data_IF_215026957958
#
_entry.id   IF_215026957958
#
_cell.length_a   1.000
_cell.length_b   1.000
_cell.length_c   1.000
_cell.angle_alpha   90.00
_cell.angle_beta   90.00
_cell.angle_gamma   90.00
#
_symmetry.space_group_name_H-M   'P 1'
#
loop_
_entity.id
_entity.type
_entity.pdbx_description
1 polymer ?
#
# COMPACT_ATOMS: atom_id res chain seq x y z
N UNK A 1 12.49 2.18 -0.19
CA UNK A 1 11.29 1.80 -0.08
C UNK A 1 10.30 0.74 1.02
N UNK A 2 11.03 -0.31 1.16
CA UNK A 2 10.59 -1.45 1.73
C UNK A 2 10.34 -1.04 3.53
N UNK A 3 11.67 -0.39 3.61
CA UNK A 3 11.91 0.17 4.80
C UNK A 3 11.05 1.28 5.38
N UNK A 4 10.49 1.93 4.38
CA UNK A 4 9.67 3.35 5.17
C UNK A 4 8.86 2.90 5.06
N UNK A 5 7.56 1.46 4.07
CA UNK A 5 6.71 1.36 4.42
C UNK A 5 6.68 0.80 5.53
N UNK A 6 7.56 0.11 6.12
CA UNK A 6 7.41 -0.44 7.67
C UNK A 6 7.57 0.40 8.70
N UNK A 7 8.24 1.07 8.45
CA UNK A 7 7.99 2.32 9.26
C UNK A 7 7.29 3.14 9.71
N UNK A 8 6.91 3.34 8.65
CA UNK A 8 5.19 3.83 8.78
C UNK A 8 3.92 2.84 9.30
N UNK A 9 4.13 1.78 9.08
CA UNK A 9 3.20 0.34 9.93
C UNK A 9 3.33 0.79 11.02
N UNK A 10 4.57 0.23 11.73
CA UNK A 10 5.33 0.40 13.04
C UNK A 10 4.89 1.68 13.62
N UNK A 11 5.15 3.01 13.14
CA UNK A 11 4.55 4.21 13.82
C UNK A 11 2.72 4.36 14.68
N UNK A 12 2.42 4.05 13.17
CA UNK A 12 1.10 3.62 13.46
C UNK A 12 0.39 2.44 14.27
N UNK A 13 0.95 1.70 14.29
CA UNK A 13 1.07 0.25 15.33
C UNK A 13 1.30 1.04 17.01
N UNK A 14 1.93 2.16 16.93
CA UNK A 14 2.71 2.62 18.25
C UNK A 14 2.06 3.65 18.36
N UNK A 15 1.19 4.11 17.93
CA UNK A 15 0.45 5.61 18.14
C UNK A 15 1.09 6.80 18.01
N UNK A 16 2.35 6.61 16.86
CA UNK A 16 3.10 7.32 16.85
C UNK A 16 2.93 8.50 15.30
N UNK A 17 1.47 8.14 15.14
CA UNK A 17 0.75 8.93 13.97
C UNK A 17 -0.59 9.45 14.54
N UNK A 18 -0.83 10.74 14.00
CA UNK A 18 -2.46 11.03 14.06
C UNK A 18 -3.19 10.64 13.68
N UNK A 19 -3.42 9.18 12.57
CA UNK A 19 -4.45 8.59 12.36
C UNK A 19 -4.06 6.97 12.89
N UNK A 20 -4.71 6.55 13.17
CA UNK A 20 -4.67 4.96 13.55
C UNK A 20 -5.11 4.00 12.84
N UNK A 21 -6.56 4.39 12.16
CA UNK A 21 -7.26 3.24 11.21
C UNK A 21 -6.96 3.15 9.89
N UNK A 22 -5.31 3.38 9.41
CA UNK A 22 -4.15 3.36 8.21
C UNK A 22 -3.44 1.98 8.46
N UNK A 23 -3.62 1.42 7.14
CA UNK A 23 -2.38 0.22 6.31
C UNK A 23 -1.51 0.52 5.78
N UNK A 24 -0.26 0.39 5.66
CA UNK A 24 0.82 0.18 4.36
C UNK A 24 1.09 -1.00 4.00
N UNK A 25 1.26 -1.06 2.68
CA UNK A 25 1.37 -2.47 2.25
C UNK A 25 2.56 -2.14 1.16
N UNK A 26 3.37 -3.31 0.97
CA UNK A 26 4.64 -3.46 0.45
C UNK A 26 4.72 -3.75 -0.95
N UNK A 27 5.70 -3.48 -2.29
CA UNK A 27 5.41 -3.87 -3.45
C UNK A 27 4.92 -5.42 -3.89
N UNK A 28 5.33 -6.43 -2.35
CA UNK A 28 4.94 -7.74 -2.93
C UNK A 28 3.53 -7.63 -2.77
N UNK A 29 2.64 -7.28 -2.04
CA UNK A 29 0.92 -7.05 -2.07
C UNK A 29 0.52 -6.32 -3.44
N UNK A 30 1.44 -5.25 -3.94
CA UNK A 30 1.20 -4.90 -5.24
C UNK A 30 1.38 -6.28 -6.30
N UNK A 31 2.53 -6.96 -6.57
CA UNK A 31 2.76 -7.95 -6.99
C UNK A 31 1.26 -8.74 -7.19
N UNK A 32 0.85 -9.34 -5.89
CA UNK A 32 0.11 -10.50 -5.29
C UNK A 32 -1.47 -9.63 -5.80
N UNK A 33 -1.79 -8.54 -6.05
CA UNK A 33 -3.05 -8.01 -6.60
C UNK A 33 -2.87 -8.17 -8.03
N UNK A 34 -1.53 -7.37 -8.66
CA UNK A 34 -1.53 -7.99 -9.98
C UNK A 34 -1.72 -9.40 -10.87
N UNK A 35 -0.99 -10.68 -9.71
CA UNK A 35 -1.17 -11.87 -9.92
C UNK A 35 -2.81 -12.05 -10.47
N UNK A 36 -3.64 -11.92 -9.16
CA UNK A 36 -4.82 -12.27 -8.56
C UNK A 36 -5.86 -11.34 -9.70
N UNK A 37 -5.55 -10.60 -10.38
CA UNK A 37 -5.88 -9.51 -11.33
C UNK A 37 -6.48 -10.28 -12.19
N UNK A 38 -4.90 -10.81 -13.16
CA UNK A 38 -5.04 -11.60 -14.32
C UNK A 38 -5.91 -12.70 -14.23
N UNK A 39 -5.54 -13.93 -13.34
CA UNK A 39 -6.75 -14.78 -12.76
C UNK A 39 -7.88 -14.41 -12.93
N UNK A 40 -8.59 -13.29 -12.31
CA UNK A 40 -9.93 -13.05 -12.43
C UNK A 40 -10.48 -12.21 -13.69
N UNK A 41 -9.13 -12.05 -14.84
CA UNK A 41 -9.75 -11.53 -15.92
C UNK A 41 -9.58 -12.95 -16.94
N UNK A 42 -9.09 -13.49 -16.40
CA UNK A 42 -9.01 -15.11 -17.34
C UNK A 42 -10.65 -15.79 -17.19
N UNK A 43 -10.91 -15.64 -15.84
CA UNK A 43 -12.60 -16.43 -15.41
C UNK A 43 -13.00 -15.84 -14.01
N UNK A 44 -13.67 -14.60 -14.57
CA UNK A 44 -14.81 -14.13 -13.49
C UNK A 44 -16.03 -14.72 -12.92
N UNK A 45 -16.39 -15.77 -13.13
CA UNK A 45 -17.44 -16.42 -12.71
C UNK A 45 -17.00 -17.60 -11.55
N UNK A 46 -15.40 -18.20 -11.90
CA UNK A 46 -14.84 -19.23 -10.78
C UNK A 46 -13.74 -18.71 -9.92
N UNK A 47 -13.48 -17.13 -10.65
CA UNK A 47 -12.75 -16.34 -9.06
C UNK A 47 -12.84 -16.49 -7.65
N UNK A 48 -11.90 -17.22 -7.10
CA UNK A 48 -11.83 -17.43 -5.92
C UNK A 48 -10.67 -16.00 -5.29
N UNK A 49 -10.80 -15.42 -4.64
CA UNK A 49 -9.57 -14.49 -3.62
C UNK A 49 -8.87 -15.51 -2.71
N UNK A 50 -7.36 -15.18 -3.21
CA UNK A 50 -6.46 -15.94 -3.07
C UNK A 50 -6.09 -15.81 -1.42
N UNK A 51 -5.63 -17.10 -0.45
CA UNK A 51 -5.21 -16.86 0.65
C UNK A 51 -4.45 -15.60 1.27
N UNK A 52 -3.46 -15.54 0.34
CA UNK A 52 -2.12 -14.48 0.87
C UNK A 52 -3.34 -13.03 0.80
N UNK A 53 -3.78 -12.98 0.12
CA UNK A 53 -4.83 -11.56 0.00
C UNK A 53 -6.04 -11.43 0.96
N UNK A 54 -6.48 -12.72 1.45
CA UNK A 54 -7.56 -12.25 2.51
C UNK A 54 -6.45 -12.59 4.44
N UNK A 55 -5.55 -12.88 4.47
CA UNK A 55 -4.27 -12.61 5.05
C UNK A 55 -3.84 -10.93 4.78
N UNK A 56 -3.48 -10.34 4.03
CA UNK A 56 -3.56 -8.78 4.45
C UNK A 56 -4.79 -8.48 4.71
N UNK A 57 -5.97 -8.84 3.69
CA UNK A 57 -7.38 -8.29 4.42
C UNK A 57 -7.46 -8.37 6.29
N UNK A 58 -7.16 -9.68 6.78
CA UNK A 58 -6.94 -9.71 8.34
C UNK A 58 -6.01 -8.84 8.59
N UNK A 59 -5.30 -8.41 8.22
CA UNK A 59 -3.81 -7.84 9.40
C UNK A 59 -3.03 -8.78 9.81
N UNK A 60 -3.08 -10.23 9.13
CA UNK A 60 -2.08 -10.90 9.67
C UNK A 60 -0.63 -10.64 8.91
N UNK A 61 -1.07 -9.90 7.24
CA UNK A 61 0.07 -9.24 6.71
C UNK A 61 0.26 -8.16 6.16
N UNK A 62 1.46 -7.14 6.18
CA UNK A 62 2.94 -7.66 6.28
C UNK A 62 3.06 -8.19 7.77
N UNK A 63 3.72 -9.63 7.69
CA UNK A 63 4.34 -10.40 9.04
C UNK A 63 5.09 -9.60 9.96
N UNK A 64 5.90 -9.05 9.41
CA UNK A 64 6.68 -7.44 10.51
C UNK A 64 5.68 -6.56 10.39
N UNK A 65 5.32 -6.11 11.57
CA UNK A 65 4.23 -5.36 12.30
C UNK A 65 2.61 -5.77 12.03
N UNK A 66 2.59 -7.14 12.15
CA UNK A 66 1.39 -7.79 11.99
C UNK A 66 0.79 -6.36 12.96
N UNK A 67 -0.73 -6.23 12.82
CA UNK A 67 -1.57 -5.42 13.47
C UNK A 67 -3.16 -6.56 13.90
N UNK A 68 -3.18 -7.19 13.18
CA UNK A 68 -4.63 -8.11 13.39
C UNK A 68 -5.87 -7.10 13.24
N UNK A 69 -5.56 -6.14 12.41
CA UNK A 69 -6.89 -5.26 12.12
C UNK A 69 -7.08 -5.36 10.77
N UNK A 70 -8.75 -5.28 10.83
CA UNK A 70 -9.63 -5.70 9.80
C UNK A 70 -9.96 -4.49 8.69
N UNK A 71 -9.55 -4.99 7.56
CA UNK A 71 -10.05 -4.40 6.43
C UNK A 71 -11.22 -3.56 6.27
N UNK A 72 -11.49 -2.34 5.99
CA UNK A 72 -12.89 -1.71 6.64
C UNK A 72 -13.45 -1.99 7.92
N UNK A 73 -13.45 -2.34 8.90
CA UNK A 73 -13.71 -2.55 10.41
C UNK A 73 -12.79 -2.12 11.42
N UNK A 74 -11.39 -1.67 11.13
CA UNK A 74 -10.26 -1.45 12.01
C UNK A 74 -9.39 -0.41 11.29
N UNK A 75 -9.07 -0.67 10.08
CA UNK A 75 -8.56 0.04 8.52
C UNK A 75 -9.64 0.93 7.67
N UNK A 76 -9.38 2.08 7.75
CA UNK A 76 -10.37 2.83 6.80
C UNK A 76 -9.62 2.86 4.97
N UNK A 77 -8.54 2.83 5.49
CA UNK A 77 -7.55 2.99 3.88
C UNK A 77 -6.07 2.40 4.62
N UNK A 78 -5.75 1.80 3.36
CA UNK A 78 -4.01 1.61 2.80
C UNK A 78 -3.63 2.17 1.82
N UNK A 79 -2.17 2.60 2.01
CA UNK A 79 -1.50 2.73 1.00
C UNK A 79 -0.67 1.82 0.61
N UNK A 80 -0.16 2.00 -0.72
CA UNK A 80 0.58 1.21 -0.80
C UNK A 80 1.93 2.04 -2.11
N UNK A 81 2.67 0.79 -2.52
CA UNK A 81 3.59 1.11 -3.96
C UNK A 81 3.43 0.36 -5.15
N UNK A 82 3.54 1.13 -6.04
CA UNK A 82 3.39 0.20 -7.44
C UNK A 82 4.53 0.14 -8.24
N UNK A 83 5.09 -0.92 -8.62
CA UNK A 83 5.89 -0.79 -9.79
C UNK A 83 5.75 -0.55 -11.01
N UNK A 84 5.57 0.69 -11.73
CA UNK A 84 4.94 0.05 -13.43
C UNK A 84 6.04 0.30 -14.17
N UNK A 85 5.83 -1.20 -14.62
CA UNK A 85 6.51 -1.78 -16.39
C UNK A 85 8.49 -1.51 -15.10
N UNK A 86 8.37 -1.81 -14.14
CA UNK A 86 9.85 -2.18 -13.62
C UNK A 86 10.83 -0.94 -13.92
N UNK A 87 10.28 0.28 -13.78
CA UNK A 87 11.35 1.18 -14.31
C UNK A 87 10.52 2.63 -13.26
N UNK A 88 9.45 2.89 -13.07
CA UNK A 88 8.42 3.65 -12.64
C UNK A 88 7.67 3.36 -10.92
N UNK A 89 7.88 4.46 -10.16
CA UNK A 89 7.13 4.59 -9.12
C UNK A 89 6.24 5.01 -9.02
N UNK A 90 4.48 4.36 -8.45
CA UNK A 90 3.28 5.21 -8.05
C UNK A 90 3.14 4.83 -6.56
N UNK A 91 2.54 5.48 -5.96
CA UNK A 91 1.59 5.73 -4.73
C UNK A 91 -0.01 5.76 -5.19
N UNK A 92 -0.34 4.82 -4.25
CA UNK A 92 -2.32 4.57 -4.07
C UNK A 92 -1.89 4.57 -2.58
N UNK A 93 -3.74 5.57 -2.71
CA UNK A 93 -4.37 5.56 -1.32
C UNK A 93 -5.67 4.90 -1.48
N UNK A 94 -5.76 3.56 -0.91
CA UNK A 94 -7.07 2.99 -0.82
C UNK A 94 -8.45 2.49 -0.19
N UNK A 95 -9.16 3.57 -0.15
CA UNK A 95 -10.25 4.20 0.82
C UNK A 95 -11.32 2.98 0.53
N UNK A 96 -11.87 2.03 1.90
CA UNK A 96 -12.76 1.26 1.83
C UNK A 96 -14.16 1.84 1.94
N UNK A 97 -14.02 2.74 2.57
CA UNK A 97 -15.37 3.70 2.95
C UNK A 97 -15.88 4.66 1.72
N UNK A 98 -15.20 4.87 1.15
CA UNK A 98 -15.32 6.20 -0.10
C UNK A 98 -15.07 5.06 -1.61
N UNK A 99 -15.11 3.77 -1.16
CA UNK A 99 -14.65 3.24 -2.59
C UNK A 99 -13.60 3.63 -3.58
N UNK A 100 -12.49 3.90 -3.35
CA UNK A 100 -11.86 4.65 -4.10
C UNK A 100 -10.18 4.25 -3.86
N UNK A 101 -9.55 4.90 -5.20
CA UNK A 101 -8.08 4.53 -5.51
C UNK A 101 -7.56 5.53 -5.82
N UNK A 102 -7.13 6.09 -4.87
CA UNK A 102 -6.42 7.66 -5.17
C UNK A 102 -5.03 7.50 -5.85
N UNK A 103 -4.47 7.75 -6.77
CA UNK A 103 -3.25 7.64 -7.34
C UNK A 103 -2.18 8.93 -7.13
N UNK A 104 -1.54 8.75 -6.53
CA UNK A 104 0.11 9.83 -6.89
C UNK A 104 0.92 9.35 -7.96
N UNK A 105 1.05 10.39 -8.81
CA UNK A 105 2.37 9.96 -9.67
C UNK A 105 2.51 11.37 -10.06
N UNK A 106 4.08 11.46 -10.16
CA UNK A 106 4.72 12.36 -10.23
C UNK A 106 4.92 13.18 -11.65
N UNK A 107 4.42 12.04 -12.86
CA UNK A 107 5.05 12.28 -14.27
C UNK A 107 3.31 12.62 -15.14
N UNK A 108 2.12 12.55 -14.35
CA UNK A 108 1.05 12.91 -14.78
C UNK A 108 0.17 11.85 -15.62
N UNK A 109 0.57 11.05 -16.55
CA UNK A 109 0.25 9.87 -16.99
C UNK A 109 -0.69 8.96 -16.29
N UNK A 110 -1.38 8.58 -17.61
CA UNK A 110 -2.48 7.12 -16.50
C UNK A 110 -1.81 5.81 -16.89
N UNK A 111 -1.58 4.62 -15.55
CA UNK A 111 -1.45 3.25 -15.31
C UNK A 111 -2.80 2.62 -15.29
N UNK A 112 -3.75 2.67 -16.49
CA UNK A 112 -4.68 2.21 -15.87
C UNK A 112 -4.65 0.39 -15.51
N UNK A 113 -3.83 -0.34 -16.04
CA UNK A 113 -4.00 -1.56 -16.05
C UNK A 113 -3.54 -1.75 -15.04
N UNK A 114 -2.85 -0.90 -14.30
CA UNK A 114 -1.93 -1.87 -12.87
C UNK A 114 -3.13 -1.15 -11.90
N UNK A 115 -3.92 -0.22 -11.59
CA UNK A 115 -4.57 0.65 -10.74
C UNK A 115 -5.77 -0.15 -10.98
N UNK A 116 -6.20 -0.29 -12.18
CA UNK A 116 -7.43 -1.28 -12.45
C UNK A 116 -7.46 -2.57 -11.51
N UNK A 117 -6.34 -3.29 -11.13
CA UNK A 117 -6.33 -4.30 -10.45
C UNK A 117 -6.48 -3.90 -9.11
N UNK A 118 -6.14 -3.05 -8.59
CA UNK A 118 -6.70 -3.00 -6.97
C UNK A 118 -7.99 -2.15 -7.45
N UNK A 119 -8.46 -1.64 -8.06
CA UNK A 119 -10.08 -1.16 -8.25
C UNK A 119 -11.04 -2.31 -8.46
N UNK A 120 -10.32 -3.56 -8.66
CA UNK A 120 -11.22 -4.78 -9.05
C UNK A 120 -11.22 -5.85 -7.95
N UNK A 121 -9.78 -6.35 -7.43
CA UNK A 121 -9.59 -7.02 -6.65
C UNK A 121 -9.62 -6.55 -4.98
N UNK A 122 -9.11 -5.46 -4.32
CA UNK A 122 -9.86 -4.98 -3.39
C UNK A 122 -10.92 -5.19 -3.00
N UNK A 123 -12.45 -4.41 -3.34
CA UNK A 123 -13.65 -4.92 -3.02
C UNK A 123 -13.80 -6.22 -2.76
N UNK A 124 -13.25 -6.90 -3.39
CA UNK A 124 -13.71 -8.54 -2.98
C UNK A 124 -12.79 -9.12 -2.07
N UNK A 125 -11.19 -8.66 -1.54
CA UNK A 125 -10.51 -8.82 -0.55
C UNK A 125 -11.52 -8.87 0.95
N UNK A 126 -12.14 -6.77 0.60
CA UNK A 126 -12.66 -6.36 2.17
C UNK A 126 -13.96 -7.52 1.98
N UNK A 127 -14.62 -7.75 1.27
CA UNK A 127 -15.75 -8.46 1.41
C UNK A 127 -15.75 -10.06 1.92
N UNK A 128 -14.72 -10.60 1.85
CA UNK A 128 -13.62 -12.06 1.97
C UNK A 128 -13.76 -11.89 3.75
N UNK A 129 -13.31 -10.67 4.15
CA UNK A 129 -12.38 -10.43 5.59
C UNK A 129 -13.87 -9.96 6.71
N UNK A 130 -15.06 -9.94 6.31
CA UNK A 130 -16.14 -9.55 7.03
C UNK A 130 -16.30 -10.30 7.52
N UNK A 131 -17.21 -9.92 8.56
CA UNK A 131 -18.41 -11.37 9.45
C UNK A 131 -19.34 -11.72 8.33
N UNK A 132 -19.62 -13.16 8.07
CA UNK A 132 -20.63 -13.60 7.77
C UNK A 132 -21.77 -12.66 7.33
N UNK A 133 -22.62 -12.28 8.33
CA UNK A 133 -23.33 -11.25 8.51
C UNK A 133 -23.54 -10.07 7.25
N UNK A 134 -22.62 -9.53 7.49
CA UNK A 134 -22.21 -8.60 6.23
C UNK A 134 -21.88 -8.66 5.51
N UNK A 135 -21.07 -9.55 4.77
CA UNK A 135 -20.75 -10.55 3.51
C UNK A 135 -21.77 -10.44 3.04
N UNK A 136 -22.68 -10.60 3.28
CA UNK A 136 -24.22 -11.03 2.15
C UNK A 136 -24.78 -9.43 1.81
N UNK A 137 -24.49 -8.90 2.58
CA UNK A 137 -24.65 -7.11 2.36
C UNK A 137 -23.78 -6.67 0.87
N UNK A 138 -22.89 -6.60 1.45
CA UNK A 138 -21.61 -6.05 0.40
C UNK A 138 -21.76 -6.85 -0.81
N UNK A 139 -21.87 -5.59 -1.83
CA UNK A 139 -21.92 -5.92 -2.88
C UNK A 139 -20.79 -5.41 -3.87
N UNK A 140 -20.16 -6.51 -4.25
CA UNK A 140 -18.56 -6.67 -4.66
C UNK A 140 -18.97 -5.43 -6.47
N UNK A 141 -18.27 -4.30 -6.66
CA UNK A 141 -18.46 -3.22 -7.48
C UNK A 141 -16.73 -2.52 -7.18
N UNK A 142 -15.97 -2.51 -8.60
CA UNK A 142 -14.80 -1.82 -8.83
C UNK A 142 -14.94 -0.37 -7.93
N UNK A 143 -13.75 0.13 -7.59
CA UNK A 143 -13.77 1.16 -6.68
C UNK A 143 -13.72 1.87 -7.57
N UNK A 144 -14.18 3.25 -7.42
CA UNK A 144 -13.50 4.57 -8.16
C UNK A 144 -12.05 4.91 -8.55
N UNK A 145 -11.62 4.86 -9.98
CA UNK A 145 -10.39 5.19 -9.57
C UNK A 145 -9.99 7.34 -9.78
N UNK A 146 -9.16 7.36 -9.37
CA UNK A 146 -9.09 9.16 -9.37
C UNK A 146 -7.59 9.16 -9.19
N UNK A 147 -7.32 9.80 -10.22
CA UNK A 147 -5.94 10.30 -9.89
C UNK A 147 -5.56 12.10 -9.49
N UNK A 148 -4.78 11.73 -8.50
CA UNK A 148 -4.77 13.31 -8.15
C UNK A 148 -4.15 13.87 -8.27
N UNK A 149 -4.44 15.33 -8.83
CA UNK A 149 -3.80 16.29 -9.75
C UNK A 149 -2.59 16.83 -9.07
N UNK A 150 -1.33 16.72 -9.30
CA UNK A 150 0.16 16.88 -9.16
C UNK A 150 0.27 18.19 -9.71
N UNK A 151 1.54 18.54 -9.14
CA UNK A 151 2.49 19.77 -10.13
C UNK A 151 2.51 19.89 -11.39
N UNK A 152 2.54 19.88 -12.36
CA UNK A 152 3.05 19.60 -13.77
C UNK A 152 4.82 19.51 -13.72
N UNK A 153 5.31 18.94 -14.46
CA UNK A 153 6.37 19.11 -14.55
C UNK A 153 7.20 19.04 -13.75
N UNK A 154 7.15 18.01 -12.24
CA UNK A 154 7.81 17.60 -11.59
C UNK A 154 8.60 16.15 -11.79
N UNK A 155 9.69 15.78 -11.18
CA UNK A 155 10.38 14.79 -11.35
C UNK A 155 11.13 14.90 -12.76
N UNK A 156 11.67 15.98 -12.75
CA UNK A 156 12.37 16.34 -14.66
C UNK A 156 13.62 15.58 -14.46
N UNK A 157 14.34 15.10 -13.42
CA UNK A 157 15.52 14.08 -13.52
C UNK A 157 14.62 12.54 -13.85
N UNK A 158 13.43 12.12 -13.80
CA UNK A 158 13.17 10.82 -13.98
C UNK A 158 13.51 9.81 -12.83
N UNK A 159 14.21 10.52 -11.78
CA UNK A 159 15.03 9.31 -10.86
C UNK A 159 14.81 9.31 -9.35
N UNK A 160 13.65 10.70 -9.93
CA UNK A 160 13.02 10.74 -7.97
C UNK A 160 11.97 9.81 -7.59
N UNK A 161 11.18 9.33 -8.57
CA UNK A 161 9.52 8.53 -8.75
C UNK A 161 9.36 7.78 -7.34
N UNK A 162 10.74 7.30 -7.19
CA UNK A 162 10.49 6.61 -5.36
C UNK A 162 10.23 7.19 -4.42
N UNK A 163 11.40 8.60 -4.32
CA UNK A 163 10.90 9.82 -3.09
C UNK A 163 9.79 10.22 -3.22
N UNK A 164 9.43 10.73 -4.39
CA UNK A 164 7.79 10.96 -4.52
C UNK A 164 6.97 10.38 -4.06
N UNK A 165 6.81 8.98 -4.54
CA UNK A 165 6.12 8.14 -4.22
C UNK A 165 6.11 8.21 -2.94
N UNK A 166 6.89 7.97 -1.75
CA UNK A 166 7.14 7.70 -0.29
C UNK A 166 6.43 9.06 0.34
N UNK A 167 7.02 10.42 -0.25
CA UNK A 167 6.61 11.33 0.44
C UNK A 167 4.98 11.58 0.19
N UNK A 168 4.68 11.58 -0.62
CA UNK A 168 3.08 11.55 -1.49
C UNK A 168 2.15 10.92 -0.57
N UNK A 169 2.57 9.87 -0.24
CA UNK A 169 2.01 8.54 1.02
C UNK A 169 2.24 9.56 2.24
N UNK A 170 3.45 10.44 2.94
CA UNK A 170 3.13 10.86 3.85
C UNK A 170 2.78 11.91 3.98
N UNK A 171 2.76 13.05 3.04
CA UNK A 171 2.07 13.98 3.19
C UNK A 171 0.61 13.68 3.14
N UNK A 172 -0.35 12.79 2.41
CA UNK A 172 -1.64 12.90 2.20
C UNK A 172 -1.80 11.87 3.90
N UNK A 173 -1.23 11.21 4.40
CA UNK A 173 -1.47 10.71 5.55
C UNK A 173 -1.80 11.70 6.81
N UNK A 174 -0.58 12.68 6.23
CA UNK A 174 -0.74 13.70 7.81
C UNK A 174 -1.52 14.92 7.55
N UNK A 175 -2.29 15.11 6.27
CA UNK A 175 -2.90 16.20 5.34
C UNK A 175 -2.45 17.35 5.39
N UNK A 176 -0.78 17.14 4.36
CA UNK A 176 -0.41 18.05 3.98
C UNK A 176 -0.58 18.12 2.64
N UNK A 177 -0.39 19.21 2.00
CA UNK A 177 -0.72 19.51 0.87
C UNK A 177 0.46 18.77 -0.17
N UNK A 178 -0.21 17.63 -1.16
CA UNK A 178 1.10 17.50 -1.94
C UNK A 178 1.81 18.31 -3.12
N UNK A 179 1.46 19.79 -3.21
CA UNK A 179 2.09 20.90 -4.19
C UNK A 179 3.49 20.99 -3.29
N UNK A 180 3.65 20.89 -2.02
CA UNK A 180 4.73 21.05 -1.28
C UNK A 180 6.21 20.39 -2.11
N UNK A 181 5.73 19.04 -2.45
CA UNK A 181 6.80 18.26 -2.94
C UNK A 181 7.37 18.40 -4.35
N UNK A 182 8.85 18.67 -4.90
CA UNK A 182 8.82 19.83 -6.14
C UNK A 182 10.22 19.61 -6.49
N UNK A 183 10.76 19.61 -7.35
CA UNK A 183 12.28 18.85 -7.77
C UNK A 183 13.22 20.36 -6.82
N UNK A 184 12.76 21.35 -6.52
CA UNK A 184 13.62 22.06 -5.77
C UNK A 184 13.81 20.87 -4.32
N UNK A 185 12.78 20.72 -3.56
CA UNK A 185 13.34 20.27 -2.39
C UNK A 185 13.50 18.62 -2.16
N UNK A 186 13.31 17.72 -3.84
CA UNK A 186 13.16 16.42 -3.83
C UNK A 186 14.55 16.03 -3.18
N UNK A 187 15.61 16.63 -3.33
CA UNK A 187 16.75 16.37 -2.30
C UNK A 187 16.69 16.14 -1.02
N UNK A 188 15.85 16.71 -0.19
CA UNK A 188 16.25 17.60 0.77
C UNK A 188 15.12 16.22 1.77
N UNK A 189 13.95 16.04 0.53
CA UNK A 189 12.49 14.95 0.98
C UNK A 189 13.44 13.37 1.11
N UNK A 190 14.93 13.60 -0.01
CA UNK A 190 15.56 11.74 0.15
C UNK A 190 16.44 11.94 1.47
N UNK A 191 17.31 12.76 1.94
CA UNK A 191 17.64 13.11 2.70
C UNK A 191 17.08 13.15 4.24
N UNK A 192 15.56 13.31 4.37
CA UNK A 192 15.31 13.31 5.23
C UNK A 192 14.60 11.22 5.28
N UNK A 193 14.43 10.82 4.68
CA UNK A 193 13.75 9.45 4.50
C UNK A 193 15.11 8.59 5.38
N UNK A 194 16.47 9.01 4.25
CA UNK A 194 17.54 8.36 5.00
C UNK A 194 17.76 8.66 6.43
N UNK A 195 17.42 9.74 6.83
CA UNK A 195 17.51 10.28 8.18
C UNK A 195 16.62 9.54 9.15
N UNK A 196 15.65 9.36 8.61
CA UNK A 196 14.10 8.50 9.05
C UNK A 196 14.48 7.27 9.78
N UNK A 197 15.14 6.51 8.52
CA UNK A 197 15.85 4.96 8.41
C UNK A 197 16.60 5.06 9.78
N UNK A 198 17.75 5.89 9.51
CA UNK A 198 18.93 6.21 10.50
C UNK A 198 18.04 6.51 11.90
N UNK A 199 17.47 7.01 12.36
CA UNK A 199 16.79 7.38 13.71
C UNK A 199 15.57 5.91 14.11
N UNK A 200 15.33 5.55 12.67
CA UNK A 200 14.63 4.30 13.49
C UNK A 200 15.56 3.02 13.56
N UNK A 201 16.67 3.00 13.25
CA UNK A 201 17.53 1.96 13.30
C UNK A 201 18.22 2.04 14.94
N UNK A 202 17.95 3.48 15.74
CA UNK A 202 18.64 3.54 16.92
C UNK A 202 17.56 3.68 17.70
N UNK A 203 16.11 3.30 17.28
CA UNK A 203 14.72 3.40 18.33
C UNK A 203 14.77 2.11 19.53
N UNK A 204 15.11 1.92 20.45
CA UNK A 204 15.08 1.50 21.21
C UNK A 204 13.64 0.48 21.10
N UNK A 205 12.89 0.76 20.47
CA UNK A 205 11.67 0.06 21.17
C UNK A 205 11.60 -0.40 19.54
N UNK A 206 11.17 -0.14 18.70
CA UNK A 206 11.87 -0.74 17.22
C UNK A 206 12.90 -1.61 17.33
N UNK A 207 14.21 -1.10 17.33
CA UNK A 207 15.09 -2.61 17.43
C UNK A 207 14.18 -3.50 18.78
N UNK A 208 14.14 -3.69 19.61
CA UNK A 208 13.42 -4.75 20.80
C UNK A 208 12.07 -5.14 19.79
N UNK A 209 11.44 -4.59 18.83
CA UNK A 209 10.19 -5.55 17.73
C UNK A 209 11.21 -6.09 16.89
N UNK A 210 12.25 -5.64 16.62
CA UNK A 210 12.78 -6.48 15.50
C UNK A 210 13.72 -7.55 15.86
N UNK A 211 13.87 -7.41 17.34
CA UNK A 211 14.80 -8.70 17.63
C UNK A 211 13.89 -9.77 18.46
N UNK A 212 12.32 -9.30 18.61
CA UNK A 212 11.57 -10.32 19.22
C UNK A 212 10.51 -10.78 17.71
N UNK A 213 11.23 -10.56 16.50
CA UNK A 213 10.35 -11.22 15.34
C UNK A 213 10.49 -12.62 15.00
N UNK A 214 9.20 -13.19 15.17
CA UNK A 214 9.09 -14.49 15.03
C UNK A 214 8.61 -14.57 13.18
N UNK A 215 9.02 -15.16 12.26
CA UNK A 215 8.69 -15.27 11.32
C UNK A 215 7.40 -16.26 11.41
N UNK A 216 6.24 -15.93 10.90
CA UNK A 216 4.82 -16.63 10.38
C UNK A 216 5.33 -17.81 10.02
N UNK A 217 4.55 -19.13 9.99
CA UNK A 217 4.99 -20.64 9.63
C UNK A 217 4.39 -20.04 7.95
N UNK A 218 5.09 -20.29 6.96
CA UNK A 218 4.38 -20.08 5.83
C UNK A 218 2.95 -20.56 5.06
N UNK A 219 2.31 -19.62 4.81
CA UNK A 219 1.42 -20.33 4.05
C UNK A 219 2.39 -20.20 2.26
N UNK A 220 3.09 -20.93 2.11
CA UNK A 220 3.27 -21.06 0.26
C UNK A 220 2.10 -21.33 -0.10
N UNK A 221 1.51 -20.41 -1.08
CA UNK A 221 1.26 -20.82 -2.37
C UNK A 221 2.79 -20.82 -3.37
N UNK A 222 2.83 -22.46 -3.70
CA UNK A 222 4.05 -22.34 -4.74
C UNK A 222 4.58 -21.47 -5.86
N UNK A 223 3.79 -20.72 -5.79
CA UNK A 223 3.47 -19.98 -7.29
C UNK A 223 4.36 -18.58 -7.16
N UNK A 224 4.78 -17.75 -5.79
CA UNK A 224 5.49 -16.92 -5.59
C UNK A 224 7.01 -16.99 -5.82
N UNK A 225 7.41 -18.06 -6.57
CA UNK A 225 9.46 -18.44 -6.09
C UNK A 225 9.76 -18.15 -7.22
N UNK A 226 9.00 -17.33 -8.63
CA UNK A 226 9.06 -16.75 -10.08
C UNK A 226 9.16 -15.34 -10.25
N UNK A 227 9.21 -14.30 -9.25
CA UNK A 227 8.84 -13.27 -9.46
C UNK A 227 9.91 -12.50 -8.72
N UNK A 228 10.97 -12.97 -8.33
CA UNK A 228 11.97 -11.80 -7.54
C UNK A 228 12.99 -12.01 -8.53
#
# INVERSE_FOLDING_TARGET
MYGIMYLFREYTSLDRFPHPRVGFMTCNFSVTVGAAYKQLLMNKRRYQVDQLLIQYGLGALPAHGRTDKIWGVDVDRIYTLVNVKNNHWISLCINFELRTVDVFYCDGGKHSRYVDAFANIIPRVVKEVQSYKEKKQLIIKPYTVKYVPMRPGINRSSCDCGAYALKFIECHMLGLQLSLLNDDNIYAARMKITYDLWKAAHDPVLIERMRKYVPPKTVCSDDIVDLL
#
